data_IF_418544774183
#
_entry.id   IF_418544774183
#
_cell.length_a   1.000
_cell.length_b   1.000
_cell.length_c   1.000
_cell.angle_alpha   90.00
_cell.angle_beta   90.00
_cell.angle_gamma   90.00
#
_symmetry.space_group_name_H-M   'P 1'
#
loop_
_entity.id
_entity.type
_entity.pdbx_description
1 polymer ?
#
# COMPACT_ATOMS: atom_id res chain seq x y z
N UNK A 1 -7.96 16.71 1.43
CA UNK A 1 -8.02 15.49 0.89
C UNK A 1 -9.23 15.26 1.62
N UNK A 2 -10.60 14.00 0.90
CA UNK A 2 -11.08 12.97 1.55
C UNK A 2 -10.71 12.04 2.45
N UNK A 3 -11.43 12.08 3.82
CA UNK A 3 -11.14 11.22 4.44
C UNK A 3 -11.16 9.66 3.80
N UNK A 4 -10.24 8.88 4.11
CA UNK A 4 -10.35 7.30 3.63
C UNK A 4 -11.06 6.08 4.63
N UNK A 5 -12.75 6.71 5.24
CA UNK A 5 -13.09 5.56 5.93
C UNK A 5 -12.61 3.95 5.71
N UNK A 6 -12.68 3.60 4.20
CA UNK A 6 -12.48 2.31 3.79
C UNK A 6 -11.19 1.64 4.14
N UNK A 7 -10.38 2.80 4.26
CA UNK A 7 -9.09 2.11 4.85
C UNK A 7 -8.76 2.01 6.25
N UNK A 8 -9.33 2.56 6.89
CA UNK A 8 -9.46 2.43 8.57
C UNK A 8 -10.56 0.43 8.79
N UNK A 9 -11.25 0.31 8.09
CA UNK A 9 -12.06 -0.94 7.64
C UNK A 9 -10.84 -2.23 7.78
N UNK A 10 -10.10 -1.55 6.51
CA UNK A 10 -9.19 -2.94 5.61
C UNK A 10 -8.23 -3.15 7.41
N UNK A 11 -7.50 -2.06 7.61
CA UNK A 11 -6.80 -2.06 8.62
C UNK A 11 -6.99 -2.88 9.97
N UNK A 12 -8.06 -2.33 10.41
CA UNK A 12 -8.72 -3.26 11.60
C UNK A 12 -9.21 -4.84 10.98
N UNK A 13 -9.90 -4.90 9.87
CA UNK A 13 -9.75 -6.51 9.45
C UNK A 13 -8.64 -7.38 9.49
N UNK A 14 -7.36 -6.39 9.26
CA UNK A 14 -6.25 -7.06 9.25
C UNK A 14 -5.40 -7.50 10.24
N UNK A 15 -5.49 -6.33 11.43
CA UNK A 15 -5.54 -6.35 12.79
C UNK A 15 -6.22 -7.81 13.82
N UNK A 16 -7.62 -7.39 13.82
CA UNK A 16 -8.36 -8.46 13.69
C UNK A 16 -8.60 -9.61 13.67
N UNK A 17 -8.65 -10.07 12.15
CA UNK A 17 -8.43 -11.21 11.43
C UNK A 17 -7.18 -11.91 11.10
N UNK A 18 -6.58 -11.17 11.03
CA UNK A 18 -4.89 -11.65 10.85
C UNK A 18 -3.85 -11.75 11.18
N UNK A 19 -3.58 -10.65 11.91
CA UNK A 19 -1.75 -10.04 12.81
C UNK A 19 -2.52 -10.46 14.20
N UNK A 20 -3.26 -11.36 14.55
CA UNK A 20 -3.74 -11.53 15.81
C UNK A 20 -2.61 -11.92 16.33
N UNK A 21 -1.61 -12.60 16.40
CA UNK A 21 -0.64 -13.42 17.24
C UNK A 21 0.80 -13.23 17.04
N UNK A 22 0.88 -11.89 16.18
CA UNK A 22 1.97 -10.85 15.67
C UNK A 22 2.09 -9.82 16.32
N UNK A 23 3.09 -9.47 16.24
CA UNK A 23 2.97 -8.08 16.60
C UNK A 23 2.95 -7.04 15.72
N UNK A 24 2.59 -5.95 15.84
CA UNK A 24 2.17 -4.93 14.91
C UNK A 24 2.42 -3.72 15.32
N UNK A 25 2.69 -2.45 14.44
CA UNK A 25 2.43 -1.44 14.74
C UNK A 25 1.42 -0.96 13.84
N UNK A 26 0.79 0.31 14.65
CA UNK A 26 -0.32 0.70 13.72
C UNK A 26 0.30 2.18 13.84
N UNK A 27 -0.20 3.40 12.65
CA UNK A 27 -0.09 4.46 12.04
C UNK A 27 -1.37 4.55 11.75
N UNK A 28 -2.42 5.34 12.35
CA UNK A 28 -3.59 5.89 11.67
C UNK A 28 -4.13 7.49 11.88
N UNK A 29 -4.69 7.89 10.62
CA UNK A 29 -4.89 9.40 10.58
C UNK A 29 -3.51 10.52 10.64
N UNK A 30 -3.42 11.32 11.74
CA UNK A 30 -2.59 12.21 11.77
C UNK A 30 -0.73 11.82 11.97
N UNK A 31 -1.34 10.38 12.66
CA UNK A 31 0.40 9.54 13.02
C UNK A 31 1.01 8.78 11.76
N UNK A 32 0.02 8.67 10.65
CA UNK A 32 0.24 7.93 9.19
C UNK A 32 1.05 9.38 8.68
N UNK A 33 1.84 9.61 9.09
CA UNK A 33 2.76 10.26 8.22
C UNK A 33 4.02 10.77 7.64
N UNK A 34 4.11 10.91 6.40
CA UNK A 34 5.62 11.20 5.80
C UNK A 34 6.34 11.08 6.60
N UNK A 35 6.91 12.14 7.35
CA UNK A 35 8.05 12.67 8.53
C UNK A 35 7.91 10.92 9.38
N UNK A 36 6.81 10.43 9.77
CA UNK A 36 6.91 9.11 10.66
C UNK A 36 8.09 8.02 9.70
N UNK A 37 7.35 7.52 8.58
CA UNK A 37 7.82 6.60 7.59
C UNK A 37 9.45 7.15 7.88
N UNK A 38 9.98 8.26 7.03
CA UNK A 38 11.31 8.83 7.27
C UNK A 38 12.33 8.36 8.96
N UNK A 39 11.49 9.25 9.67
CA UNK A 39 12.46 8.63 10.98
C UNK A 39 12.60 7.04 11.23
N UNK A 40 11.25 6.14 11.13
CA UNK A 40 11.29 5.10 11.19
C UNK A 40 12.39 4.36 10.63
N UNK A 41 12.67 4.81 9.20
CA UNK A 41 13.58 4.29 8.37
C UNK A 41 14.98 4.62 8.70
N UNK A 42 15.43 6.64 8.89
CA UNK A 42 16.61 6.82 9.69
C UNK A 42 16.93 6.42 11.05
N UNK A 43 16.18 5.67 11.72
CA UNK A 43 16.34 4.96 13.33
C UNK A 43 16.63 3.37 12.93
N UNK A 44 16.37 3.31 11.42
CA UNK A 44 16.90 1.68 11.35
C UNK A 44 15.28 0.69 12.03
N UNK A 45 14.34 1.53 12.63
CA UNK A 45 13.28 0.49 13.05
C UNK A 45 12.41 0.04 11.88
N UNK A 46 12.46 0.73 10.72
CA UNK A 46 11.94 0.06 9.58
C UNK A 46 12.21 -0.84 8.90
N UNK A 47 13.30 -1.82 9.12
CA UNK A 47 13.67 -2.95 8.75
C UNK A 47 13.27 -4.05 9.60
N UNK A 48 12.78 -3.69 10.76
CA UNK A 48 12.50 -4.91 11.56
C UNK A 48 11.10 -5.13 11.14
N UNK A 49 10.50 -4.65 10.35
CA UNK A 49 8.74 -5.16 9.62
C UNK A 49 9.36 -6.07 8.76
N UNK A 50 8.75 -7.25 8.60
CA UNK A 50 8.64 -8.27 7.30
C UNK A 50 7.94 -7.78 6.89
N UNK A 51 6.77 -7.42 6.98
CA UNK A 51 5.69 -6.66 6.63
C UNK A 51 5.18 -5.01 6.50
N UNK A 52 5.08 -3.90 5.35
CA UNK A 52 4.57 -2.62 5.19
C UNK A 52 3.70 -2.73 4.70
N UNK A 53 2.46 -2.49 5.55
CA UNK A 53 1.14 -1.95 4.96
C UNK A 53 0.67 -0.72 4.26
N UNK A 54 0.72 0.33 3.21
CA UNK A 54 0.32 1.37 3.14
C UNK A 54 -1.01 1.66 2.70
N UNK A 55 -2.24 1.65 3.33
CA UNK A 55 -3.49 1.99 3.34
C UNK A 55 -3.60 3.48 3.19
N UNK A 56 -3.16 4.23 1.75
CA UNK A 56 -3.74 5.71 1.58
C UNK A 56 -3.39 6.06 0.43
N UNK A 57 -4.18 7.57 -0.20
CA UNK A 57 -3.83 6.92 -1.46
C UNK A 57 -2.47 7.89 -2.20
N UNK A 58 -2.54 7.17 -3.55
CA UNK A 58 -1.28 7.33 -4.63
C UNK A 58 -2.10 8.78 -5.20
N UNK A 59 -0.96 9.25 -5.77
CA UNK A 59 -0.72 10.68 -6.69
C UNK A 59 -0.23 10.22 -7.60
N UNK A 60 -0.39 10.04 -9.22
CA UNK A 60 0.28 9.89 -10.18
C UNK A 60 0.36 11.18 -11.39
N UNK A 61 1.55 11.97 -11.28
CA UNK A 61 2.17 12.74 -11.71
C UNK A 61 2.16 12.59 -13.19
N UNK A 62 1.19 12.88 -14.32
CA UNK A 62 1.46 12.19 -15.47
C UNK A 62 2.48 13.03 -16.77
N UNK A 63 2.92 14.15 -16.17
CA UNK A 63 4.21 15.39 -16.65
C UNK A 63 6.20 14.94 -15.83
N UNK A 64 5.62 14.48 -14.80
CA UNK A 64 7.00 13.94 -14.09
C UNK A 64 6.71 12.60 -13.33
N UNK A 65 6.89 11.97 -14.14
CA UNK A 65 6.60 10.66 -13.26
C UNK A 65 7.21 10.29 -12.05
N UNK A 66 8.49 11.24 -11.47
CA UNK A 66 9.52 11.14 -10.21
C UNK A 66 8.45 11.63 -9.81
N UNK A 67 7.24 13.06 -9.65
CA UNK A 67 6.62 13.17 -8.38
C UNK A 67 5.22 12.52 -8.19
N UNK A 68 5.15 11.27 -8.88
CA UNK A 68 4.25 10.19 -8.33
C UNK A 68 4.60 9.92 -6.73
N UNK A 69 3.55 9.51 -6.11
CA UNK A 69 4.19 9.66 -4.80
C UNK A 69 3.01 8.66 -3.63
N UNK A 70 3.30 8.25 -2.80
CA UNK A 70 2.43 8.13 -1.59
C UNK A 70 1.64 8.94 -1.12
N UNK A 71 0.44 9.75 -0.59
CA UNK A 71 0.18 10.42 0.31
C UNK A 71 -0.25 10.08 1.83
N UNK A 72 1.09 11.39 2.31
CA UNK A 72 0.54 11.11 4.04
C UNK A 72 -0.41 12.09 4.24
N UNK A 73 -0.87 11.99 5.69
CA UNK A 73 -1.45 13.10 6.30
C UNK A 73 -1.13 14.48 6.63
N UNK A 74 0.02 14.86 6.22
CA UNK A 74 0.66 16.19 6.48
C UNK A 74 0.68 16.87 4.96
N UNK A 75 -0.36 16.66 3.92
CA UNK A 75 -0.83 17.07 2.87
C UNK A 75 -2.14 18.13 3.29
N UNK A 76 -2.62 17.99 4.59
CA UNK A 76 -3.44 18.53 5.24
C UNK A 76 -2.81 19.69 6.32
N UNK A 77 -1.58 19.26 6.90
CA UNK A 77 -0.84 20.05 7.60
C UNK A 77 0.02 21.29 6.85
N UNK A 78 0.50 21.22 6.20
CA UNK A 78 1.04 22.38 4.92
C UNK A 78 0.94 23.96 5.63
N UNK A 79 -0.25 23.94 5.87
CA UNK A 79 -0.64 25.38 6.54
C UNK A 79 -0.55 25.49 8.01
N UNK A 80 0.10 24.81 9.05
CA UNK A 80 0.21 24.54 10.26
C UNK A 80 2.04 25.03 10.70
N UNK A 81 2.70 24.62 9.57
CA UNK A 81 4.18 24.88 9.64
C UNK A 81 5.14 24.16 10.73
N UNK A 82 4.74 23.13 10.63
CA UNK A 82 4.78 22.07 12.13
C UNK A 82 5.78 21.06 11.31
N UNK A 83 5.41 20.78 10.13
CA UNK A 83 6.28 19.62 9.62
C UNK A 83 7.20 19.81 8.31
N UNK A 84 8.15 20.11 8.16
CA UNK A 84 9.67 19.68 6.91
C UNK A 84 9.45 19.46 6.08
N UNK A 85 8.51 17.83 6.23
CA UNK A 85 7.82 17.07 5.17
C UNK A 85 6.28 17.49 4.40
N UNK A 86 6.04 17.47 3.40
CA UNK A 86 4.44 17.91 2.72
C UNK A 86 3.69 17.36 2.42
N UNK A 87 3.98 15.74 2.99
CA UNK A 87 2.99 14.66 2.67
C UNK A 87 3.17 13.93 1.41
N UNK A 88 3.98 14.38 0.68
CA UNK A 88 4.11 13.53 -0.59
C UNK A 88 5.29 12.32 -0.36
N UNK A 89 5.36 11.32 -0.24
CA UNK A 89 6.29 10.56 -0.33
C UNK A 89 6.48 10.46 -1.72
N UNK A 90 7.73 11.03 -2.36
CA UNK A 90 7.60 10.68 -3.74
C UNK A 90 8.79 9.59 -4.35
N UNK A 91 9.28 9.16 -5.42
CA UNK A 91 9.56 8.10 -6.52
C UNK A 91 11.18 8.36 -5.17
N UNK A 92 11.58 8.94 -5.65
CA UNK A 92 12.86 9.38 -4.97
C UNK A 92 13.14 9.30 -3.69
N UNK A 93 12.26 9.78 -2.64
CA UNK A 93 12.58 9.79 -1.39
C UNK A 93 12.08 8.36 -0.82
N UNK A 94 11.31 7.55 -2.04
CA UNK A 94 10.88 6.35 -1.77
C UNK A 94 12.15 5.46 -1.64
N UNK A 95 13.18 5.28 -2.46
CA UNK A 95 14.08 4.92 -2.96
C UNK A 95 15.40 5.17 -1.62
N UNK A 96 15.12 5.92 -0.91
CA UNK A 96 15.82 6.65 -0.18
C UNK A 96 15.87 5.48 1.41
N UNK A 97 14.71 5.20 1.53
CA UNK A 97 13.69 4.50 2.57
C UNK A 97 14.55 3.25 2.28
N UNK A 98 15.15 3.00 4.08
CA UNK A 98 15.72 1.91 4.69
C UNK A 98 14.67 0.55 5.19
N UNK A 99 14.30 -0.31 3.79
CA UNK A 99 14.04 -1.59 4.01
C UNK A 99 14.45 -2.59 4.49
N UNK A 100 13.96 -3.64 4.93
CA UNK A 100 14.25 -5.31 4.79
C UNK A 100 13.08 -6.07 4.63
N UNK A 101 11.92 -5.29 3.91
CA UNK A 101 10.63 -6.18 4.08
C UNK A 101 10.28 -7.24 2.97
N UNK A 102 9.59 -8.23 3.65
CA UNK A 102 9.36 -9.48 2.90
C UNK A 102 8.19 -8.90 1.53
N UNK A 103 7.53 -7.97 2.35
CA UNK A 103 5.98 -7.19 1.36
C UNK A 103 5.78 -6.11 1.75
N UNK A 104 5.97 -5.06 0.93
CA UNK A 104 5.37 -3.96 0.75
C UNK A 104 3.92 -3.71 0.25
N UNK A 105 3.01 -3.38 1.04
CA UNK A 105 1.56 -3.32 0.30
C UNK A 105 1.02 -2.14 0.19
N UNK A 106 0.76 -1.84 -1.25
CA UNK A 106 0.12 -0.35 -0.92
C UNK A 106 -1.21 -0.71 -2.05
N UNK A 107 -2.35 -0.76 -0.88
CA UNK A 107 -3.68 -0.96 -0.83
C UNK A 107 -4.52 -0.02 -1.55
N UNK A 108 -4.14 1.32 -0.93
CA UNK A 108 -5.00 2.13 -1.67
C UNK A 108 -4.14 2.89 -2.77
N UNK A 109 -4.62 2.84 -3.70
CA UNK A 109 -4.34 3.44 -5.20
C UNK A 109 -5.36 4.37 -6.12
N UNK A 110 -6.01 5.20 -5.29
CA UNK A 110 -6.94 6.05 -5.68
C UNK A 110 -6.09 6.97 -7.29
N UNK A 111 -5.49 6.12 -8.35
CA UNK A 111 -5.29 6.57 -9.02
C UNK A 111 -6.58 7.30 -10.09
N UNK A 112 -7.24 8.21 -9.35
CA UNK A 112 -7.84 9.25 -10.19
C UNK A 112 -7.56 9.32 -11.75
N UNK A 113 -9.17 9.14 -12.22
CA UNK A 113 -9.32 9.16 -13.66
C UNK A 113 -7.95 10.07 -14.70
N UNK A 114 -6.94 9.73 -14.39
CA UNK A 114 -5.74 9.31 -15.17
C UNK A 114 -5.58 8.80 -16.54
N UNK A 115 -5.96 8.96 -17.74
CA UNK A 115 -5.42 8.10 -18.66
C UNK A 115 -4.09 7.14 -18.37
N UNK A 116 -4.42 5.81 -18.32
CA UNK A 116 -4.01 4.58 -18.02
C UNK A 116 -2.69 4.49 -19.51
N UNK A 117 -3.00 5.39 -20.15
CA UNK A 117 -1.71 4.93 -21.27
C UNK A 117 -0.23 5.12 -21.28
N UNK A 118 -0.15 5.39 -19.98
CA UNK A 118 1.74 5.55 -19.26
C UNK A 118 2.15 4.82 -18.37
N UNK A 119 1.92 3.24 -17.93
CA UNK A 119 2.34 3.11 -16.88
C UNK A 119 3.44 3.62 -15.87
N UNK A 120 4.30 4.10 -16.29
CA UNK A 120 5.58 4.33 -15.71
C UNK A 120 5.55 4.98 -14.27
N UNK A 121 4.40 5.90 -14.01
CA UNK A 121 4.28 6.31 -12.43
C UNK A 121 3.78 5.28 -11.79
N UNK A 122 3.36 4.20 -12.15
CA UNK A 122 3.11 3.35 -11.21
C UNK A 122 3.93 2.15 -11.20
N UNK A 123 4.76 2.28 -12.45
CA UNK A 123 5.71 1.14 -12.34
C UNK A 123 7.16 1.69 -11.53
N UNK A 124 7.35 3.06 -11.22
CA UNK A 124 8.18 3.48 -10.52
C UNK A 124 8.57 3.09 -9.00
N UNK A 125 6.88 3.58 -8.57
CA UNK A 125 6.93 3.55 -6.99
C UNK A 125 6.93 2.16 -6.39
N UNK A 126 6.47 0.75 -7.76
CA UNK A 126 6.95 -0.42 -6.75
C UNK A 126 8.45 -0.65 -6.59
N UNK A 127 9.06 -0.24 -7.94
CA UNK A 127 10.36 -0.08 -8.17
C UNK A 127 11.10 0.30 -7.05
N UNK A 128 10.70 1.81 -6.49
CA UNK A 128 11.34 2.32 -5.93
C UNK A 128 11.43 2.01 -4.30
N UNK A 129 10.29 1.30 -4.03
CA UNK A 129 10.20 0.09 -2.44
C UNK A 129 11.11 -0.84 -2.88
N UNK A 130 11.37 -1.64 -3.85
CA UNK A 130 12.41 -2.85 -3.95
C UNK A 130 13.51 -2.28 -4.02
N UNK A 131 14.48 -1.08 -4.67
CA UNK A 131 15.77 -0.47 -4.29
C UNK A 131 15.58 -0.04 -2.97
N UNK A 132 14.70 0.11 -2.14
CA UNK A 132 14.85 0.81 -0.49
C UNK A 132 15.16 -0.38 -0.14
N UNK A 133 14.76 -1.92 -0.12
CA UNK A 133 14.81 -3.24 0.10
C UNK A 133 13.65 -3.93 0.60
N UNK A 134 12.63 -3.97 -0.17
CA UNK A 134 11.43 -4.82 -0.53
C UNK A 134 11.36 -5.81 -1.40
N UNK A 135 11.52 -6.91 -0.56
CA UNK A 135 11.37 -7.87 -1.77
C UNK A 135 10.23 -8.57 -2.30
N UNK A 136 9.11 -8.01 -2.08
CA UNK A 136 8.24 -7.42 -3.09
C UNK A 136 6.87 -6.31 -2.41
N UNK A 137 6.23 -6.20 -3.76
CA UNK A 137 5.57 -4.78 -3.57
C UNK A 137 4.21 -5.24 -4.01
N UNK A 138 3.11 -5.37 -3.67
CA UNK A 138 1.68 -5.29 -4.19
C UNK A 138 1.43 -3.97 -4.18
N UNK A 139 0.75 -3.80 -5.40
CA UNK A 139 -0.17 -2.97 -5.77
C UNK A 139 -2.14 -2.89 -6.33
N UNK A 140 -2.27 -2.10 -6.37
CA UNK A 140 -3.33 -2.13 -7.17
C UNK A 140 -3.14 -1.23 -8.41
N UNK A 141 -3.51 -1.30 -9.35
CA UNK A 141 -4.05 -0.68 -10.63
C UNK A 141 -4.81 0.48 -10.96
N UNK A 142 -5.90 0.70 -10.46
CA UNK A 142 -6.56 1.58 -10.41
C UNK A 142 -7.43 1.35 -9.31
N UNK A 143 -8.30 2.27 -8.95
CA UNK A 143 -9.27 2.58 -7.45
C UNK A 143 -10.33 1.40 -7.78
N UNK A 144 -10.33 0.57 -6.60
CA UNK A 144 -11.58 -0.53 -6.49
C UNK A 144 -12.27 0.18 -5.08
N UNK A 145 -13.75 -0.88 -5.06
CA UNK A 145 -14.04 -0.49 -4.08
C UNK A 145 -13.23 -1.26 -2.43
N UNK A 146 -13.87 -0.24 -1.62
CA UNK A 146 -12.62 -0.37 -0.15
C UNK A 146 -13.26 -1.67 0.56
N UNK A 147 -14.79 -2.43 0.03
CA UNK A 147 -14.88 -3.46 0.86
C UNK A 147 -14.11 -4.97 -0.02
N UNK A 148 -14.06 -5.00 -1.47
CA UNK A 148 -13.16 -5.56 -2.11
C UNK A 148 -12.02 -5.96 -1.80
N UNK A 149 -11.27 -4.47 -1.72
CA UNK A 149 -10.33 -3.99 -1.11
C UNK A 149 -9.81 -4.95 0.09
N UNK A 150 -10.20 -4.77 1.40
CA UNK A 150 -10.46 -4.88 2.31
C UNK A 150 -10.44 -6.68 2.39
N UNK A 151 -11.38 -7.38 1.33
CA UNK A 151 -11.42 -8.51 1.53
C UNK A 151 -10.44 -9.38 0.92
N UNK A 152 -10.14 -8.77 -0.09
CA UNK A 152 -8.89 -9.28 -1.04
C UNK A 152 -7.70 -9.24 0.31
N UNK A 153 -7.15 -8.03 0.49
CA UNK A 153 -6.38 -8.01 1.48
C UNK A 153 -5.98 -9.05 2.94
N UNK A 154 -7.36 -8.88 3.20
CA UNK A 154 -7.96 -10.48 4.65
C UNK A 154 -7.54 -11.86 3.94
N UNK A 155 -8.19 -11.99 2.82
CA UNK A 155 -7.86 -13.55 2.04
C UNK A 155 -6.73 -13.69 1.95
N UNK A 156 -5.76 -12.64 1.11
CA UNK A 156 -4.22 -13.03 1.15
C UNK A 156 -3.08 -13.00 2.27
N UNK A 157 -3.33 -12.14 2.82
CA UNK A 157 -2.41 -12.27 4.09
C UNK A 157 -2.72 -13.51 5.03
N UNK A 158 -4.08 -13.96 5.26
CA UNK A 158 -4.92 -15.07 6.06
C UNK A 158 -4.15 -16.46 5.64
N UNK A 159 -4.16 -16.38 4.13
CA UNK A 159 -3.29 -17.63 2.90
C UNK A 159 -1.76 -17.33 3.43
N UNK A 160 -1.10 -16.30 3.33
CA UNK A 160 0.06 -16.48 3.51
C UNK A 160 0.58 -16.49 4.92
N UNK A 161 0.02 -15.52 6.17
CA UNK A 161 0.15 -15.80 7.53
C UNK A 161 -0.27 -17.23 8.37
N UNK A 162 -1.08 -17.35 8.04
CA UNK A 162 -2.14 -18.90 8.78
C UNK A 162 -2.00 -20.35 8.15
N UNK A 163 -1.75 -20.14 6.67
CA UNK A 163 -1.55 -21.32 5.41
C UNK A 163 -0.27 -21.75 4.99
N UNK A 164 0.99 -21.09 5.60
CA UNK A 164 1.95 -20.90 5.19
C UNK A 164 2.28 -20.87 3.52
N UNK A 165 1.51 -20.12 2.95
CA UNK A 165 1.66 -19.83 1.54
C UNK A 165 2.54 -18.78 0.78
N UNK A 166 3.18 -18.93 -0.40
CA UNK A 166 3.81 -17.70 -0.81
C UNK A 166 3.05 -16.85 -1.05
N UNK A 167 3.32 -15.57 -0.93
CA UNK A 167 2.10 -14.24 -1.42
C UNK A 167 2.26 -14.75 -3.19
N UNK A 168 2.78 -14.98 -3.83
CA UNK A 168 2.57 -15.44 -5.11
C UNK A 168 1.86 -16.78 -5.34
N UNK A 169 1.29 -17.55 -4.54
CA UNK A 169 0.04 -18.12 -4.38
C UNK A 169 -0.73 -17.93 -3.97
N UNK A 170 -0.67 -17.01 -2.70
CA UNK A 170 -2.02 -16.21 -2.16
C UNK A 170 -2.61 -15.25 -3.30
N UNK A 171 -2.08 -14.44 -4.27
CA UNK A 171 -2.22 -13.40 -4.53
C UNK A 171 -3.20 -14.62 -6.22
N UNK A 172 -2.90 -15.52 -6.62
CA UNK A 172 -3.47 -16.04 -7.60
C UNK A 172 -4.55 -16.91 -7.02
N UNK A 173 -4.61 -17.94 -5.84
CA UNK A 173 -5.43 -18.48 -5.25
C UNK A 173 -6.73 -17.18 -5.08
N UNK A 174 -6.81 -15.88 -4.62
CA UNK A 174 -7.35 -15.16 -4.18
C UNK A 174 -8.30 -14.47 -5.10
N UNK A 175 -7.04 -14.08 -6.37
CA UNK A 175 -7.71 -13.81 -7.68
C UNK A 175 -8.88 -14.80 -7.92
N UNK A 176 -8.44 -16.80 -7.89
CA UNK A 176 -9.53 -17.01 -8.00
C UNK A 176 -10.84 -17.61 -7.46
N UNK A 177 -10.49 -17.23 -5.90
CA UNK A 177 -12.29 -17.38 -5.08
C UNK A 177 -12.84 -16.38 -5.50
N UNK A 178 -12.14 -14.81 -5.67
CA UNK A 178 -12.51 -13.49 -6.57
C UNK A 178 -13.81 -13.67 -7.81
N UNK A 179 -13.23 -14.36 -8.66
CA UNK A 179 -13.31 -14.39 -9.87
C UNK A 179 -14.53 -15.84 -9.60
N UNK A 180 -14.89 -16.63 -8.66
CA UNK A 180 -15.63 -17.63 -8.35
C UNK A 180 -16.91 -16.99 -7.61
N UNK A 181 -16.64 -15.96 -7.29
CA UNK A 181 -17.72 -15.09 -5.76
C UNK A 181 -18.56 -14.69 -6.70
N UNK A 182 -19.91 -14.69 -6.19
CA UNK A 182 -21.37 -14.02 -6.81
C UNK A 182 -21.30 -12.64 -6.72
N UNK A 183 -20.37 -11.68 -5.26
CA UNK A 183 -20.03 -10.75 -5.42
C UNK A 183 -19.11 -10.05 -6.02
N UNK A 184 -18.00 -10.56 -6.59
CA UNK A 184 -16.92 -10.10 -6.51
C UNK A 184 -16.20 -10.71 -8.03
N UNK A 185 -17.07 -11.65 -8.77
CA UNK A 185 -16.70 -12.03 -9.93
C UNK A 185 -16.16 -11.43 -10.75
N UNK A 186 -16.72 -9.49 -10.96
CA UNK A 186 -16.15 -9.05 -11.96
C UNK A 186 -14.93 -8.72 -11.73
N UNK A 187 -13.95 -8.99 -13.13
CA UNK A 187 -12.64 -8.82 -13.36
C UNK A 187 -12.32 -7.36 -12.62
N UNK A 188 -13.33 -6.24 -12.40
CA UNK A 188 -12.81 -4.93 -12.03
C UNK A 188 -12.25 -5.14 -10.02
N UNK A 189 -12.77 -6.13 -9.62
CA UNK A 189 -12.17 -6.01 -8.10
C UNK A 189 -11.17 -6.83 -7.71
N UNK A 190 -10.92 -7.91 -8.61
CA UNK A 190 -9.93 -8.78 -8.00
C UNK A 190 -8.40 -8.41 -9.56
N UNK A 191 -8.49 -7.74 -10.60
CA UNK A 191 -7.47 -7.57 -11.47
C UNK A 191 -6.57 -6.77 -11.57
N UNK A 192 -7.22 -5.82 -10.75
CA UNK A 192 -6.34 -4.86 -10.33
C UNK A 192 -5.00 -5.23 -9.06
N UNK A 193 -5.13 -6.12 -8.75
CA UNK A 193 -4.11 -6.29 -7.87
C UNK A 193 -2.94 -6.77 -8.24
N UNK A 194 -1.85 -6.55 -8.29
CA UNK A 194 -0.53 -7.37 -9.04
C UNK A 194 0.71 -7.43 -7.71
N UNK A 195 1.25 -8.55 -7.64
CA UNK A 195 2.50 -8.60 -7.36
C UNK A 195 4.17 -8.05 -8.53
N UNK A 196 4.71 -7.42 -7.78
CA UNK A 196 6.29 -7.46 -8.23
C UNK A 196 7.05 -7.92 -7.31
N UNK A 197 7.57 -8.76 -8.27
CA UNK A 197 8.86 -9.87 -7.10
C UNK A 197 10.18 -9.61 -8.19
#
# INVERSE_FOLDING_TARGET
>A
MKDLPGTLTEVNALRDGVFTSVGYDERVQRKASESEIKQLSASGKLKEYSIVHLACHGYFDKNKAENSSVLFSEVSGRLTGISREDGYLTIPETALLNLDADMVCLSACNTGKGDVRKGDGMVGLPRAFMVAGAKRVGVSLWSIDDEATAEFMTRMYRKVEKEGKSYSQAYREVKAEFRADAKWGHPYYWAAFVLYE
#
